data_IF_882072918538
#
_entry.id   IF_882072918538
#
_cell.length_a   1.000
_cell.length_b   1.000
_cell.length_c   1.000
_cell.angle_alpha   90.00
_cell.angle_beta   90.00
_cell.angle_gamma   90.00
#
_symmetry.space_group_name_H-M   'P 1'
#
loop_
_entity.id
_entity.type
_entity.pdbx_description
1 polymer ?
#
# COMPACT_ATOMS: atom_id res chain seq x y z
N UNK A 1 -21.14 14.56 -0.65
CA UNK A 1 -20.54 13.82 -1.60
C UNK A 1 -19.27 14.08 -1.59
N UNK A 2 -18.57 13.14 -0.89
CA UNK A 2 -16.97 13.25 -1.48
C UNK A 2 -16.70 12.42 -2.37
N UNK A 3 -16.11 12.36 -3.93
CA UNK A 3 -16.12 11.70 -5.30
C UNK A 3 -14.95 11.03 -4.53
N UNK A 4 -15.33 9.21 -4.80
CA UNK A 4 -13.95 8.70 -4.93
C UNK A 4 -13.70 8.52 -6.31
N UNK A 5 -12.69 9.05 -7.11
CA UNK A 5 -12.71 8.85 -8.32
C UNK A 5 -11.62 7.26 -8.31
N UNK A 6 -12.45 5.98 -8.61
CA UNK A 6 -11.98 5.14 -9.09
C UNK A 6 -11.49 5.36 -10.20
N UNK A 7 -9.96 5.72 -10.29
CA UNK A 7 -8.78 5.37 -11.31
C UNK A 7 -8.97 3.80 -11.57
N UNK A 8 -9.58 3.25 -12.18
CA UNK A 8 -9.33 2.04 -13.58
C UNK A 8 -7.70 2.04 -13.87
N UNK A 9 -6.94 2.69 -12.77
CA UNK A 9 -5.36 2.59 -13.61
C UNK A 9 -5.19 0.97 -12.88
N UNK A 10 -4.12 0.59 -13.23
CA UNK A 10 -4.18 -0.49 -13.05
C UNK A 10 -3.50 -0.49 -11.71
N UNK A 11 -3.74 -1.35 -10.65
CA UNK A 11 -3.77 -1.43 -9.75
C UNK A 11 -1.69 -1.72 -9.81
N UNK A 12 -1.14 -1.03 -8.51
CA UNK A 12 0.47 -1.19 -9.20
C UNK A 12 0.70 -2.34 -7.98
N UNK A 13 1.95 -3.17 -8.47
CA UNK A 13 2.09 -4.50 -7.70
C UNK A 13 3.05 -4.23 -6.47
N UNK A 14 2.90 -5.03 -5.23
CA UNK A 14 3.18 -4.84 -4.28
C UNK A 14 5.11 -4.62 -4.57
N UNK A 15 5.95 -4.99 -5.62
CA UNK A 15 6.75 -4.95 -6.17
C UNK A 15 7.10 -3.51 -6.37
N UNK A 16 6.44 -2.48 -7.25
CA UNK A 16 6.60 -1.13 -7.53
C UNK A 16 6.04 -0.11 -6.85
N UNK A 17 5.19 -0.52 -5.25
CA UNK A 17 5.09 -0.27 -4.44
C UNK A 17 6.46 0.05 -3.27
N UNK A 18 6.91 -1.00 -2.86
CA UNK A 18 7.93 -1.24 -2.34
C UNK A 18 9.43 -0.89 -2.63
N UNK A 19 9.38 -1.10 -4.04
CA UNK A 19 10.42 -0.54 -4.33
C UNK A 19 10.55 1.21 -4.23
N UNK A 20 9.29 1.91 -4.28
CA UNK A 20 9.07 3.55 -4.35
C UNK A 20 9.69 3.68 -2.87
N UNK A 21 8.69 2.94 -1.56
CA UNK A 21 8.66 2.88 -0.39
C UNK A 21 10.67 2.98 0.44
N UNK A 22 11.48 2.08 0.01
CA UNK A 22 12.32 2.27 -0.05
C UNK A 22 13.42 3.28 -0.70
N UNK A 23 13.03 3.52 -1.87
CA UNK A 23 13.59 5.36 -2.11
C UNK A 23 13.12 6.26 -1.60
N UNK A 24 11.95 6.07 -1.16
CA UNK A 24 11.58 7.12 -0.21
C UNK A 24 12.50 7.39 1.54
N UNK A 25 12.82 6.35 1.51
CA UNK A 25 13.20 5.57 3.12
C UNK A 25 15.01 5.66 3.13
N UNK A 26 15.63 6.72 2.20
CA UNK A 26 17.06 7.01 2.16
C UNK A 26 17.73 8.38 2.96
N UNK A 27 16.06 8.63 3.93
CA UNK A 27 16.35 9.73 4.93
C UNK A 27 16.29 9.04 6.50
N UNK A 28 16.80 8.05 6.91
CA UNK A 28 17.53 7.56 8.34
C UNK A 28 16.36 6.87 9.12
N UNK A 29 16.01 6.17 8.94
CA UNK A 29 15.25 5.22 9.76
C UNK A 29 15.14 3.78 9.45
N UNK A 30 15.88 2.53 10.42
CA UNK A 30 15.21 1.80 10.09
C UNK A 30 14.23 0.93 9.47
N UNK A 31 13.82 1.33 8.48
CA UNK A 31 12.57 0.66 8.26
C UNK A 31 12.98 -0.78 7.12
N UNK A 32 11.89 -1.33 7.13
CA UNK A 32 11.61 -2.81 6.78
C UNK A 32 12.56 -2.77 5.32
N UNK A 33 13.22 -3.89 4.81
CA UNK A 33 14.07 -4.09 3.70
C UNK A 33 12.74 -4.09 2.44
N UNK A 34 13.43 -4.07 1.05
CA UNK A 34 12.17 -4.16 -0.17
C UNK A 34 12.01 -5.39 0.24
N UNK A 35 12.52 -7.04 0.34
CA UNK A 35 12.20 -8.20 0.34
C UNK A 35 11.21 -7.91 1.43
N UNK A 36 11.60 -7.63 2.55
CA UNK A 36 10.29 -7.74 3.54
C UNK A 36 8.64 -7.24 3.59
N UNK A 37 9.42 -6.02 2.82
CA UNK A 37 8.03 -5.40 2.24
C UNK A 37 7.75 -5.94 1.26
N UNK A 38 7.72 -6.51 0.56
CA UNK A 38 7.55 -7.34 -0.32
C UNK A 38 6.50 -8.67 -0.24
N UNK A 39 7.52 -9.37 0.76
CA UNK A 39 6.40 -10.44 1.46
C UNK A 39 5.30 -10.31 2.31
N UNK A 40 5.22 -8.54 3.26
CA UNK A 40 4.20 -8.25 4.09
C UNK A 40 2.91 -8.12 3.46
N UNK A 41 3.49 -7.30 2.45
CA UNK A 41 2.76 -6.54 1.24
C UNK A 41 2.30 -7.92 0.77
N UNK A 42 2.54 -8.80 -0.10
CA UNK A 42 2.02 -10.23 -0.85
C UNK A 42 1.13 -10.96 0.02
N UNK A 43 1.73 -11.78 1.21
CA UNK A 43 0.94 -12.09 2.41
C UNK A 43 -0.87 -11.30 3.01
N UNK A 44 -0.44 -9.86 2.83
CA UNK A 44 -1.66 -9.13 2.70
C UNK A 44 -2.92 -9.14 1.75
N UNK A 45 -2.42 -9.21 0.76
CA UNK A 45 -2.92 -9.46 -0.38
C UNK A 45 -3.55 -10.81 -0.76
N UNK A 46 -2.79 -11.97 -0.75
CA UNK A 46 -3.12 -13.26 -0.19
C UNK A 46 -4.29 -13.11 0.71
N UNK A 47 -4.56 -12.89 1.78
CA UNK A 47 -5.00 -13.03 2.83
C UNK A 47 -6.66 -12.42 3.00
N UNK A 48 -6.40 -11.28 1.84
CA UNK A 48 -7.82 -10.65 1.45
C UNK A 48 -8.71 -11.63 0.32
N UNK A 49 -7.68 -12.04 -0.51
CA UNK A 49 -8.25 -12.93 -1.50
C UNK A 49 -8.58 -14.58 -0.95
N UNK A 50 -7.65 -15.33 -0.11
CA UNK A 50 -8.21 -16.54 0.49
C UNK A 50 -9.61 -16.22 1.19
N UNK A 51 -9.82 -15.21 2.21
CA UNK A 51 -11.04 -14.93 3.08
C UNK A 51 -11.99 -14.44 2.05
N UNK A 52 -11.94 -14.17 0.99
CA UNK A 52 -12.68 -13.46 -0.19
C UNK A 52 -13.29 -12.08 0.33
N UNK A 53 -12.26 -11.45 0.90
CA UNK A 53 -13.08 -10.03 1.32
C UNK A 53 -12.67 -8.81 0.60
N UNK A 54 -13.82 -8.93 -0.53
CA UNK A 54 -13.33 -7.93 -1.63
C UNK A 54 -13.27 -6.32 -0.72
N UNK A 55 -13.91 -6.56 0.06
CA UNK A 55 -14.01 -4.91 0.63
C UNK A 55 -12.24 -4.50 0.99
N UNK A 56 -12.25 -5.45 1.77
CA UNK A 56 -10.50 -5.49 1.89
C UNK A 56 -9.25 -5.35 1.42
N UNK A 57 -10.00 -6.22 0.12
CA UNK A 57 -8.87 -5.87 -1.25
C UNK A 57 -9.21 -4.94 -1.78
N UNK A 58 -9.97 -4.14 -2.49
CA UNK A 58 -10.18 -2.93 -2.96
C UNK A 58 -9.57 -2.26 -1.75
N UNK A 59 -10.00 -2.17 -1.10
CA UNK A 59 -8.95 -0.87 0.09
C UNK A 59 -7.61 -1.03 0.08
N UNK A 60 -7.21 -1.86 0.05
CA UNK A 60 -5.84 -2.34 0.20
C UNK A 60 -5.62 -2.21 -1.40
N UNK A 61 -5.72 -2.28 -2.43
CA UNK A 61 -5.46 -2.01 -3.66
C UNK A 61 -5.43 -0.83 -4.01
N UNK A 62 -6.63 0.03 -3.00
CA UNK A 62 -6.47 1.74 -3.12
C UNK A 62 -5.09 2.73 -2.42
N UNK A 63 -4.87 1.64 -1.62
CA UNK A 63 -3.77 2.04 -0.40
C UNK A 63 -2.24 1.83 -0.91
N UNK A 64 -2.43 0.71 -1.93
CA UNK A 64 -1.24 0.42 -2.90
C UNK A 64 -1.05 1.88 -4.00
N UNK A 65 -2.08 2.14 -4.77
CA UNK A 65 -2.37 3.07 -5.78
C UNK A 65 -1.57 4.25 -4.77
N UNK A 66 -2.41 4.86 -3.86
CA UNK A 66 -2.13 6.13 -3.26
C UNK A 66 -0.67 5.86 -2.41
N UNK A 67 -0.06 4.75 -2.51
CA UNK A 67 1.65 5.10 -2.12
C UNK A 67 2.19 5.14 -3.01
N UNK A 68 1.79 4.39 -4.49
CA UNK A 68 2.36 4.43 -5.82
C UNK A 68 2.88 6.10 -6.59
N UNK A 69 1.03 6.68 -5.77
CA UNK A 69 1.24 7.93 -6.44
C UNK A 69 1.74 9.56 -5.83
N UNK A 70 1.55 8.99 -4.92
CA UNK A 70 1.89 10.39 -3.57
C UNK A 70 3.39 10.88 -3.38
N UNK A 71 3.50 11.70 -2.83
CA UNK A 71 5.30 11.83 -2.34
C UNK A 71 5.50 11.28 -1.40
N UNK A 72 6.92 11.62 -1.30
CA UNK A 72 7.63 10.50 0.12
C UNK A 72 7.16 11.47 1.23
N UNK A 73 6.88 12.84 1.50
CA UNK A 73 6.06 13.52 2.70
C UNK A 73 5.63 13.07 2.59
N UNK A 74 4.31 12.85 1.82
CA UNK A 74 2.53 12.41 2.24
C UNK A 74 2.69 11.20 2.56
N UNK A 75 3.71 9.76 2.30
CA UNK A 75 3.99 8.71 2.81
C UNK A 75 4.19 8.70 3.94
N UNK A 76 5.41 9.72 3.98
CA UNK A 76 5.90 10.17 5.91
C UNK A 76 4.87 10.31 6.55
N UNK A 77 4.26 11.04 6.38
CA UNK A 77 3.32 11.90 7.22
C UNK A 77 1.65 10.85 6.57
N UNK A 78 1.91 9.90 6.91
CA UNK A 78 0.87 8.45 6.63
C UNK A 78 -0.59 8.72 6.24
N UNK A 79 -0.35 9.83 4.82
CA UNK A 79 -1.82 10.10 4.18
C UNK A 79 -2.50 9.04 3.35
N UNK A 80 -1.88 8.06 3.08
CA UNK A 80 -2.49 6.48 2.55
C UNK A 80 -2.35 5.72 3.86
N UNK A 81 -2.28 5.84 4.97
CA UNK A 81 -2.26 4.56 5.73
C UNK A 81 -3.61 4.40 6.27
N UNK A 82 -4.24 2.93 6.00
CA UNK A 82 -5.79 2.80 6.14
C UNK A 82 -5.97 1.43 7.69
N UNK A 83 -6.10 2.16 8.65
CA UNK A 83 -5.74 1.10 9.89
C UNK A 83 -6.61 -0.05 9.74
N UNK A 84 -7.98 -0.19 9.26
CA UNK A 84 -9.03 -0.76 9.23
C UNK A 84 -8.43 -2.38 8.26
N UNK A 85 -7.31 -1.85 7.20
CA UNK A 85 -6.63 -2.58 6.40
C UNK A 85 -6.25 -3.31 7.40
N UNK A 86 -5.09 -3.01 7.87
CA UNK A 86 -3.37 -3.37 8.60
C UNK A 86 -4.30 -3.92 9.98
N UNK A 87 -5.13 -3.38 10.38
CA UNK A 87 -6.22 -4.10 11.83
C UNK A 87 -6.80 -5.33 11.69
N UNK A 88 -6.23 -6.48 12.56
CA UNK A 88 -7.02 -7.61 12.70
C UNK A 88 -7.68 -7.81 13.61
#
# INVERSE_FOLDING_TARGET
MTFLLIILGCTPTCDEVCDKLVACENEGTERMSSDECKESCTAQHDLYDEWTDTQKRDAFDAELSCLYESECSDIEAGVCYEAEVWGF
#
